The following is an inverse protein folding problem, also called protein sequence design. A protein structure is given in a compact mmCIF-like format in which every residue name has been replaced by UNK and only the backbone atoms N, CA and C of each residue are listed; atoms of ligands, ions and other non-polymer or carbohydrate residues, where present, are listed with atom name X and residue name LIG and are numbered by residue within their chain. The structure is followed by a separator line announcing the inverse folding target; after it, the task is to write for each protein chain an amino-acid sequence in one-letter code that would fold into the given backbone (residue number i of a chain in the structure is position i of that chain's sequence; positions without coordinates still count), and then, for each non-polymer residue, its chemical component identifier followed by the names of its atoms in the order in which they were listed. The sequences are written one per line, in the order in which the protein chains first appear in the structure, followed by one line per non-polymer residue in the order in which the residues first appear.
data_IF_235074033301
#
_entry.id   IF_235074033301
#
_cell.length_a   1.000
_cell.length_b   1.000
_cell.length_c   1.000
_cell.angle_alpha   90.00
_cell.angle_beta   90.00
_cell.angle_gamma   90.00
#
_symmetry.space_group_name_H-M   'P 1'
#
loop_
_entity.id
_entity.type
_entity.pdbx_description
1 polymer ?
#
# COMPACT_ATOMS: atom_id res chain seq x y z
N UNK A 1 5.77 -10.70 -4.76
CA UNK A 1 4.31 -11.60 -4.52
C UNK A 1 4.63 -12.96 -4.19
N UNK A 2 5.31 -12.94 -3.14
CA UNK A 2 6.00 -14.86 -2.36
C UNK A 2 4.98 -15.23 -2.20
N UNK A 3 3.88 -15.14 -1.34
CA UNK A 3 2.78 -15.87 -0.73
C UNK A 3 1.77 -16.40 -1.94
N UNK A 4 1.93 -16.01 -3.34
CA UNK A 4 0.43 -16.47 -4.26
C UNK A 4 1.23 -17.46 -5.09
N UNK A 5 0.18 -18.43 -5.30
CA UNK A 5 0.57 -19.75 -6.51
C UNK A 5 -0.13 -19.20 -7.65
N UNK A 6 0.38 -19.69 -8.66
CA UNK A 6 0.32 -19.76 -10.16
C UNK A 6 -1.14 -19.61 -10.61
N UNK A 7 -1.94 -20.74 -9.85
CA UNK A 7 -3.62 -20.67 -9.83
C UNK A 7 -4.28 -19.20 -9.44
N UNK A 8 -3.77 -18.68 -8.63
CA UNK A 8 -3.86 -17.41 -8.61
C UNK A 8 -3.44 -16.64 -9.33
N UNK A 9 -2.46 -16.28 -9.34
CA UNK A 9 -1.36 -15.46 -10.44
C UNK A 9 -2.28 -15.39 -11.50
N UNK A 10 -2.44 -16.03 -12.22
CA UNK A 10 -3.51 -16.49 -13.82
C UNK A 10 -4.69 -15.30 -13.43
N UNK A 11 -5.21 -15.19 -12.44
CA UNK A 11 -6.59 -14.38 -12.39
C UNK A 11 -6.14 -12.98 -12.07
N UNK A 12 -4.82 -12.68 -11.37
CA UNK A 12 -4.65 -11.71 -11.18
C UNK A 12 -4.11 -10.28 -12.17
N UNK A 13 -4.84 -9.26 -12.25
CA UNK A 13 -4.28 -7.88 -13.49
C UNK A 13 -3.55 -7.10 -12.57
N UNK A 14 -2.35 -6.70 -13.08
CA UNK A 14 -1.71 -5.71 -12.04
C UNK A 14 -1.49 -4.51 -13.37
N UNK A 15 -2.26 -3.44 -13.87
CA UNK A 15 -2.62 -2.69 -14.27
C UNK A 15 -1.29 -1.41 -14.28
N UNK A 16 -0.95 -1.42 -13.30
CA UNK A 16 0.20 -0.09 -13.09
C UNK A 16 1.16 -1.21 -12.93
N UNK A 17 1.51 -2.35 -13.09
CA UNK A 17 2.62 -2.94 -13.20
C UNK A 17 3.90 -2.91 -14.10
N UNK A 18 3.56 -2.53 -15.48
CA UNK A 18 3.81 -1.94 -16.33
C UNK A 18 4.57 -0.63 -16.65
N UNK A 19 4.48 -0.14 -15.64
CA UNK A 19 4.57 1.89 -15.28
C UNK A 19 6.07 1.59 -14.72
N UNK A 20 6.75 2.03 -15.42
CA UNK A 20 8.46 2.67 -14.83
C UNK A 20 8.46 2.73 -13.73
N UNK A 21 7.50 3.79 -12.96
CA UNK A 21 8.18 4.75 -12.15
C UNK A 21 7.05 5.16 -11.34
N UNK A 22 6.46 5.10 -10.25
CA UNK A 22 5.15 5.89 -9.04
C UNK A 22 5.56 7.08 -9.51
N UNK A 23 6.05 7.79 -9.70
CA UNK A 23 6.01 8.96 -10.37
C UNK A 23 4.93 9.59 -11.23
N UNK A 24 5.31 8.65 -12.54
CA UNK A 24 5.02 8.79 -13.85
C UNK A 24 2.88 8.10 -13.74
N UNK A 25 2.88 7.48 -12.42
CA UNK A 25 1.25 7.08 -11.62
C UNK A 25 0.86 8.45 -11.84
N UNK A 26 1.57 9.28 -10.65
CA UNK A 26 1.28 10.73 -10.36
C UNK A 26 0.54 10.99 -11.03
N UNK A 27 1.18 11.42 -12.19
CA UNK A 27 1.57 12.42 -13.22
C UNK A 27 -0.29 11.99 -13.79
N UNK A 28 -0.35 10.63 -14.48
CA UNK A 28 -1.22 9.89 -15.07
C UNK A 28 -2.50 10.32 -13.87
N UNK A 29 -2.65 10.39 -12.85
CA UNK A 29 -3.59 10.67 -11.87
C UNK A 29 -3.76 11.59 -12.09
N UNK A 30 -2.95 12.96 -11.76
CA UNK A 30 -3.17 14.25 -11.95
C UNK A 30 -3.58 14.68 -13.45
N UNK A 31 -2.89 13.68 -14.77
CA UNK A 31 -4.21 14.61 -15.74
C UNK A 31 -5.17 14.06 -16.06
N UNK A 32 -5.38 12.91 -15.26
CA UNK A 32 -7.06 12.38 -15.47
C UNK A 32 -7.69 13.04 -14.23
N UNK A 33 -7.28 14.22 -13.40
CA UNK A 33 -7.93 15.32 -12.48
C UNK A 33 -8.36 13.89 -11.08
N UNK A 34 -7.95 13.00 -10.94
CA UNK A 34 -8.47 11.86 -10.11
C UNK A 34 -8.40 12.44 -8.79
N UNK A 35 -9.09 12.22 -7.59
CA UNK A 35 -9.22 13.19 -6.60
C UNK A 35 -8.32 12.56 -5.63
N UNK A 36 -7.46 11.15 -5.93
CA UNK A 36 -6.81 10.58 -5.10
C UNK A 36 -4.73 11.21 -6.01
N UNK A 37 -5.09 11.83 -6.63
CA UNK A 37 -3.90 12.50 -7.10
C UNK A 37 -2.82 13.05 -6.10
N UNK A 38 -3.13 13.67 -5.16
CA UNK A 38 -2.56 14.70 -4.23
C UNK A 38 -2.47 13.84 -2.90
N UNK A 39 -3.07 12.21 -2.50
CA UNK A 39 -3.23 11.77 -1.30
C UNK A 39 -1.96 11.10 -0.91
N UNK A 40 -1.61 11.37 0.41
CA UNK A 40 -0.37 10.60 0.91
C UNK A 40 -0.77 9.15 0.78
N UNK A 41 0.62 8.76 0.98
CA UNK A 41 0.88 7.29 0.69
C UNK A 41 0.47 6.87 2.22
N UNK A 42 -0.41 5.81 2.29
CA UNK A 42 -0.66 4.56 3.51
C UNK A 42 1.04 4.45 4.18
N UNK A 43 1.51 4.79 5.20
CA UNK A 43 2.74 4.52 6.01
C UNK A 43 2.53 3.32 7.07
N UNK A 44 1.21 3.38 7.99
CA UNK A 44 1.31 2.29 8.67
C UNK A 44 0.10 1.14 7.95
N UNK A 45 0.72 -0.19 9.45
CA UNK A 45 -0.22 -1.34 9.12
C UNK A 45 -1.89 -1.18 8.81
N UNK A 46 -2.11 -1.70 7.49
CA UNK A 46 -4.03 -1.43 7.15
C UNK A 46 -4.55 -2.33 8.71
N UNK A 47 -5.91 -1.16 8.69
CA UNK A 47 -6.66 -1.57 10.21
C UNK A 47 -6.50 -1.22 11.18
N UNK A 48 -4.76 -0.67 11.32
CA UNK A 48 -4.00 -0.16 12.95
C UNK A 48 -5.21 1.38 12.90
N UNK A 49 -5.64 1.52 13.56
CA UNK A 49 -6.08 3.58 14.03
C UNK A 49 -5.36 3.91 14.62
N UNK A 50 -3.91 4.03 15.21
CA UNK A 50 -3.04 4.86 15.88
C UNK A 50 -1.76 3.98 14.89
N UNK A 51 -0.62 4.52 15.34
CA UNK A 51 0.60 4.04 15.34
C UNK A 51 0.80 2.76 15.71
N UNK A 52 1.62 1.87 14.78
CA UNK A 52 2.47 0.39 15.03
C UNK A 52 2.91 -0.09 15.96
N UNK A 53 3.40 0.91 17.00
CA UNK A 53 4.39 1.31 18.23
C UNK A 53 3.15 1.27 19.04
N UNK A 54 1.91 2.20 19.09
CA UNK A 54 0.83 2.38 19.95
C UNK A 54 0.34 1.06 20.07
N UNK A 55 0.38 0.29 19.17
CA UNK A 55 -0.80 -0.68 19.27
C UNK A 55 -0.04 -1.80 19.64
N UNK A 56 1.61 -2.19 18.86
CA UNK A 56 2.28 -3.07 20.07
C UNK A 56 2.44 -2.85 21.63
N UNK A 57 2.43 -1.81 22.13
CA UNK A 57 2.64 -1.61 23.61
C UNK A 57 1.32 -2.00 24.34
N UNK A 58 -0.14 -2.18 23.52
CA UNK A 58 -1.09 -2.84 24.09
C UNK A 58 -1.42 -4.30 24.59
N UNK A 59 -0.74 -4.87 23.51
CA UNK A 59 -0.29 -6.52 23.08
C UNK A 59 0.85 -6.91 23.88
N UNK A 60 2.23 -5.89 23.84
CA UNK A 60 3.30 -6.68 24.14
C UNK A 60 3.97 -5.76 25.91
N UNK A 61 4.08 -6.79 26.64
CA UNK A 61 4.97 -6.19 27.61
C UNK A 61 6.47 -5.75 27.38
N UNK A 62 6.17 -4.40 27.62
CA UNK A 62 8.00 -3.83 27.20
C UNK A 62 8.49 -4.47 28.19
N UNK A 63 10.08 -4.80 27.37
CA UNK A 63 10.89 -4.92 28.59
C UNK A 63 12.06 -4.36 28.66
N UNK A 64 12.60 -3.78 29.69
CA UNK A 64 13.17 -2.38 29.83
C UNK A 64 14.78 -3.04 29.05
#
# INVERSE_FOLDING_TARGET
LWQLNQKQLAKVLLPIGEIDSKAEVRKLAEKFNLPVAQTKESQEVCFIKNTTEEFLKKYLKAKP
#
